data_IF_676609860713
#
_entry.id   IF_676609860713
#
_cell.length_a   1.000
_cell.length_b   1.000
_cell.length_c   1.000
_cell.angle_alpha   90.00
_cell.angle_beta   90.00
_cell.angle_gamma   90.00
#
_symmetry.space_group_name_H-M   'P 1'
#
loop_
_entity.id
_entity.type
_entity.pdbx_description
1 polymer ?
#
# COMPACT_ATOMS: atom_id res chain seq x y z
N UNK A 1 -37.41 38.85 -2.30
CA UNK A 1 -37.08 38.61 -1.37
C UNK A 1 -35.53 39.42 0.16
N UNK A 2 -35.84 39.31 0.70
CA UNK A 2 -35.27 39.97 2.15
C UNK A 2 -33.67 39.20 1.80
N UNK A 3 -32.72 40.02 2.05
CA UNK A 3 -31.32 39.77 1.84
C UNK A 3 -30.95 39.07 3.36
N UNK A 4 -30.55 37.95 3.67
CA UNK A 4 -30.33 37.76 5.08
C UNK A 4 -28.96 37.15 4.98
N UNK A 5 -28.64 37.35 5.88
CA UNK A 5 -26.66 37.41 6.29
C UNK A 5 -26.31 35.45 7.09
N UNK A 6 -25.33 35.11 6.27
CA UNK A 6 -25.28 33.68 6.66
C UNK A 6 -24.29 33.28 7.92
N UNK A 7 -24.36 34.53 8.88
CA UNK A 7 -24.04 34.41 10.55
C UNK A 7 -25.03 34.62 11.69
N UNK A 8 -25.25 35.86 11.38
CA UNK A 8 -26.42 36.17 12.16
C UNK A 8 -27.86 36.26 11.97
N UNK A 9 -28.38 35.54 10.99
CA UNK A 9 -29.57 35.64 10.35
C UNK A 9 -30.36 36.68 10.42
N UNK A 10 -29.68 38.01 10.77
CA UNK A 10 -30.69 39.24 10.50
C UNK A 10 -30.97 39.55 8.91
N UNK A 11 -31.55 40.53 8.76
CA UNK A 11 -31.39 41.21 7.03
C UNK A 11 -30.36 42.17 7.09
N UNK A 12 -29.61 41.97 5.75
CA UNK A 12 -28.39 42.76 5.20
C UNK A 12 -29.05 44.10 4.10
N UNK A 13 -28.80 45.14 4.78
CA UNK A 13 -29.03 46.27 4.41
C UNK A 13 -27.65 46.73 2.78
N UNK A 14 -28.32 47.17 1.68
CA UNK A 14 -27.58 47.11 0.29
C UNK A 14 -26.32 48.44 0.92
N UNK A 15 -25.95 48.67 2.29
CA UNK A 15 -24.78 49.83 2.45
C UNK A 15 -23.70 48.55 3.80
N UNK A 16 -24.03 47.63 4.26
CA UNK A 16 -23.39 46.68 4.71
C UNK A 16 -22.92 45.66 3.78
N UNK A 17 -23.81 45.23 2.28
CA UNK A 17 -23.59 44.12 1.80
C UNK A 17 -22.54 43.01 1.66
N UNK A 18 -22.21 42.51 1.66
CA UNK A 18 -21.04 41.43 0.95
C UNK A 18 -21.74 40.28 0.60
N UNK A 19 -21.23 40.32 -0.24
CA UNK A 19 -21.66 38.73 -1.27
C UNK A 19 -20.33 38.11 -1.61
N UNK A 20 -20.69 37.16 -1.17
CA UNK A 20 -19.12 36.08 -0.84
C UNK A 20 -19.93 34.54 -0.55
N UNK A 21 -18.97 33.96 -1.42
CA UNK A 21 -19.33 32.42 -1.18
C UNK A 21 -20.58 32.31 -1.48
N UNK A 22 -21.44 32.47 -2.46
CA UNK A 22 -22.73 32.21 -2.93
C UNK A 22 -24.01 32.42 -1.50
N UNK A 23 -23.16 33.59 -0.74
CA UNK A 23 -24.24 33.65 0.42
C UNK A 23 -23.99 35.20 0.74
N UNK A 24 -24.88 36.28 1.63
CA UNK A 24 -24.53 37.76 1.81
C UNK A 24 -24.57 37.67 3.43
N UNK A 25 -23.57 38.33 3.77
CA UNK A 25 -23.33 38.85 4.97
C UNK A 25 -22.73 40.04 5.30
N UNK A 26 -23.09 40.70 6.60
CA UNK A 26 -22.27 42.25 7.05
C UNK A 26 -21.33 42.08 6.75
N UNK A 27 -20.76 43.43 6.47
CA UNK A 27 -19.31 43.67 6.26
C UNK A 27 -18.49 43.07 7.90
N UNK A 28 -18.98 43.76 9.26
CA UNK A 28 -18.88 43.45 10.89
C UNK A 28 -19.19 41.52 10.65
N UNK A 29 -19.90 40.49 10.03
CA UNK A 29 -20.37 39.42 10.23
C UNK A 29 -19.07 38.19 9.77
N UNK A 30 -18.43 39.11 8.51
CA UNK A 30 -17.12 37.97 7.91
C UNK A 30 -16.16 38.26 8.75
N UNK A 31 -16.34 37.00 9.57
CA UNK A 31 -15.23 36.35 10.15
C UNK A 31 -14.73 35.09 10.32
N UNK A 32 -13.40 34.66 10.57
CA UNK A 32 -13.03 33.38 10.33
C UNK A 32 -13.67 32.39 11.64
N UNK A 33 -13.93 31.50 11.12
CA UNK A 33 -14.89 30.46 11.81
C UNK A 33 -13.84 30.12 12.81
N UNK A 34 -12.29 29.82 12.78
CA UNK A 34 -11.67 29.74 13.80
C UNK A 34 -11.69 30.07 14.61
N UNK A 35 -10.42 31.41 14.59
CA UNK A 35 -10.16 32.59 15.11
C UNK A 35 -11.22 33.78 15.97
N UNK A 36 -12.33 34.08 14.77
CA UNK A 36 -13.10 34.78 14.86
C UNK A 36 -12.37 36.77 14.09
N UNK A 37 -11.27 36.33 13.62
CA UNK A 37 -10.89 37.66 13.16
C UNK A 37 -11.57 38.02 12.42
N UNK A 38 -12.12 39.42 12.05
CA UNK A 38 -12.84 40.12 11.02
C UNK A 38 -12.23 39.97 9.13
N UNK A 39 -12.87 39.10 8.27
CA UNK A 39 -11.82 38.90 7.46
C UNK A 39 -12.44 40.14 5.80
N UNK A 40 -11.48 40.58 5.05
CA UNK A 40 -12.27 41.18 4.44
C UNK A 40 -12.26 40.73 2.68
N UNK A 41 -12.94 41.13 1.91
CA UNK A 41 -12.68 40.51 0.40
C UNK A 41 -11.36 40.00 -0.03
N UNK A 42 -10.03 40.87 0.63
CA UNK A 42 -8.32 40.40 -0.37
C UNK A 42 -8.47 39.41 0.67
N UNK A 43 -8.59 39.59 2.23
CA UNK A 43 -7.76 38.52 2.78
C UNK A 43 -8.18 37.50 3.04
N UNK A 44 -9.47 37.23 3.08
CA UNK A 44 -10.02 35.89 3.04
C UNK A 44 -9.82 34.57 2.06
N UNK A 45 -10.07 33.39 2.61
CA UNK A 45 -9.81 32.20 1.46
C UNK A 45 -10.80 30.90 2.03
N UNK A 46 -11.61 30.88 1.43
CA UNK A 46 -13.30 29.93 1.39
C UNK A 46 -12.73 28.46 0.99
N UNK A 47 -13.42 27.85 2.83
CA UNK A 47 -13.58 26.52 2.53
C UNK A 47 -14.89 26.09 2.68
N UNK A 48 -15.45 25.38 2.16
CA UNK A 48 -16.34 24.13 2.19
C UNK A 48 -17.49 25.56 2.07
N UNK A 49 -17.90 26.51 1.81
CA UNK A 49 -18.94 27.80 1.76
C UNK A 49 -18.68 28.72 3.21
N UNK A 50 -17.48 28.07 3.68
CA UNK A 50 -17.58 28.70 4.95
C UNK A 50 -15.76 30.36 4.92
N UNK A 51 -15.81 31.28 5.34
CA UNK A 51 -14.90 32.18 5.21
C UNK A 51 -13.18 31.85 6.35
N UNK A 52 -12.30 31.86 5.99
CA UNK A 52 -11.28 31.93 6.66
C UNK A 52 -10.08 32.09 6.10
N UNK A 53 -9.02 32.60 7.56
CA UNK A 53 -7.78 33.47 7.38
C UNK A 53 -7.17 32.57 6.45
N UNK A 54 -5.81 33.16 6.43
CA UNK A 54 -4.87 32.63 5.36
C UNK A 54 -4.34 31.43 6.57
N UNK A 55 -4.09 31.58 7.77
CA UNK A 55 -3.64 30.72 8.78
C UNK A 55 -4.12 29.59 8.53
N UNK A 56 -5.44 29.88 9.16
CA UNK A 56 -6.24 28.84 9.42
C UNK A 56 -7.27 27.77 8.21
N UNK A 57 -6.54 27.99 6.90
CA UNK A 57 -7.66 27.43 5.61
C UNK A 57 -7.41 25.80 6.35
N UNK A 58 -8.53 25.17 6.13
CA UNK A 58 -7.90 23.67 6.25
C UNK A 58 -7.58 23.42 4.76
N UNK A 59 -6.22 23.24 5.09
CA UNK A 59 -5.44 22.50 3.47
C UNK A 59 -6.07 21.18 3.44
N UNK A 60 -6.99 20.50 1.93
CA UNK A 60 -7.41 19.72 1.26
C UNK A 60 -5.74 19.08 1.53
N UNK A 61 -6.48 17.86 2.40
CA UNK A 61 -5.32 16.75 2.47
C UNK A 61 -5.61 15.80 1.24
N UNK A 62 -4.89 15.46 0.09
CA UNK A 62 -5.44 14.91 -0.70
C UNK A 62 -5.85 13.52 -0.38
N UNK A 63 -7.42 13.22 -0.27
CA UNK A 63 -7.76 11.94 0.04
C UNK A 63 -6.57 10.77 -1.53
N UNK A 64 -5.73 9.82 -0.70
CA UNK A 64 -5.35 9.34 -1.84
C UNK A 64 -7.23 8.30 -1.60
N UNK A 65 -7.43 7.56 -3.25
CA UNK A 65 -8.74 7.79 -3.38
C UNK A 65 -9.28 6.37 -2.14
N UNK A 66 -10.37 6.53 -1.68
CA UNK A 66 -10.95 5.67 -0.37
C UNK A 66 -10.48 4.38 -1.28
N UNK A 67 -9.81 3.09 -0.49
CA UNK A 67 -10.02 1.96 -0.85
C UNK A 67 -10.86 1.20 -1.42
N UNK A 68 -11.16 1.69 -2.60
CA UNK A 68 -12.44 0.23 -3.45
C UNK A 68 -12.12 -0.54 -3.63
N UNK A 69 -13.03 -1.69 -3.57
CA UNK A 69 -12.36 -3.21 -3.00
C UNK A 69 -12.13 -3.52 -4.70
N UNK A 70 -12.05 -2.54 -5.46
CA UNK A 70 -11.71 -2.79 -7.18
C UNK A 70 -10.30 -2.69 -7.01
N UNK A 71 -9.47 -1.46 -6.55
CA UNK A 71 -8.51 -1.44 -6.61
C UNK A 71 -7.77 -3.14 -6.19
N UNK A 72 -8.46 -3.19 -4.97
CA UNK A 72 -7.42 -4.48 -4.29
C UNK A 72 -7.66 -5.60 -4.82
N UNK A 73 -8.74 -5.90 -6.03
CA UNK A 73 -8.86 -7.00 -7.10
C UNK A 73 -7.81 -6.94 -8.22
N UNK A 74 -7.74 -5.60 -8.44
CA UNK A 74 -6.60 -5.69 -9.81
C UNK A 74 -5.40 -5.71 -9.38
N UNK A 75 -4.85 -5.03 -7.90
CA UNK A 75 -3.78 -5.18 -7.19
C UNK A 75 -3.49 -7.29 -6.85
N UNK A 76 -4.29 -7.70 -6.52
CA UNK A 76 -4.38 -9.34 -6.17
C UNK A 76 -4.44 -9.57 -8.08
N UNK A 77 -4.79 -9.31 -8.83
CA UNK A 77 -4.95 -10.22 -10.36
C UNK A 77 -3.43 -9.91 -10.94
N UNK A 78 -3.30 -8.44 -10.59
CA UNK A 78 -1.69 -8.32 -11.14
C UNK A 78 -0.39 -9.23 -10.44
N UNK A 79 -0.79 -9.55 -9.23
CA UNK A 79 0.54 -9.91 -8.33
C UNK A 79 0.42 -12.06 -9.44
N UNK A 80 -0.75 -12.27 -9.51
CA UNK A 80 -0.68 -13.35 -10.25
C UNK A 80 -0.11 -13.61 -11.64
N UNK A 81 -0.43 -12.55 -12.73
CA UNK A 81 -0.36 -12.54 -13.80
C UNK A 81 0.99 -12.44 -14.03
N UNK A 82 2.02 -11.76 -12.83
CA UNK A 82 3.22 -11.99 -13.73
C UNK A 82 4.29 -12.90 -13.68
N UNK A 83 5.83 -12.87 -14.48
CA UNK A 83 6.55 -14.25 -14.73
C UNK A 83 7.28 -14.44 -13.73
N UNK A 84 6.75 -14.19 -12.41
CA UNK A 84 7.39 -14.33 -10.77
C UNK A 84 7.04 -15.96 -11.09
N UNK A 85 5.69 -16.41 -10.82
CA UNK A 85 5.12 -17.47 -10.68
C UNK A 85 5.32 -18.49 -11.78
N UNK A 86 5.69 -18.18 -12.95
CA UNK A 86 5.76 -19.01 -13.93
C UNK A 86 7.04 -19.44 -13.62
N UNK A 87 8.50 -18.43 -12.84
CA UNK A 87 9.48 -19.29 -12.60
C UNK A 87 9.54 -19.91 -10.80
N UNK A 88 8.60 -19.59 -10.60
CA UNK A 88 8.20 -19.90 -9.30
C UNK A 88 7.73 -21.92 -9.32
N UNK A 89 7.37 -21.80 -10.27
CA UNK A 89 6.68 -23.35 -10.71
C UNK A 89 7.83 -24.49 -10.96
N UNK A 90 8.51 -23.26 -12.09
CA UNK A 90 9.81 -24.04 -12.88
C UNK A 90 11.04 -24.24 -11.64
N UNK A 91 11.30 -23.12 -10.37
CA UNK A 91 12.19 -23.70 -9.34
C UNK A 91 11.92 -24.73 -8.88
N UNK A 92 10.70 -24.54 -8.24
CA UNK A 92 10.07 -25.53 -7.19
C UNK A 92 9.92 -27.08 -8.29
N UNK A 93 9.77 -27.33 -9.02
CA UNK A 93 10.15 -28.61 -9.79
C UNK A 93 11.36 -28.70 -10.07
N UNK A 94 12.45 -28.29 -10.00
CA UNK A 94 13.97 -28.21 -10.18
C UNK A 94 14.51 -28.63 -9.06
N UNK A 95 14.00 -28.94 -7.85
CA UNK A 95 14.36 -29.74 -6.61
C UNK A 95 13.71 -30.72 -6.51
N UNK A 96 12.91 -31.40 -7.01
CA UNK A 96 12.50 -32.13 -7.05
C UNK A 96 12.49 -33.54 -7.91
N UNK A 97 14.32 -33.20 -8.00
CA UNK A 97 14.69 -34.94 -8.57
C UNK A 97 14.04 -36.12 -7.55
N UNK A 98 13.33 -36.53 -7.60
CA UNK A 98 12.71 -38.08 -7.00
C UNK A 98 13.92 -39.29 -7.85
N UNK A 99 14.99 -39.23 -7.31
CA UNK A 99 15.93 -40.45 -7.03
C UNK A 99 15.16 -41.24 -7.00
N UNK A 100 14.25 -42.39 -7.78
CA UNK A 100 14.15 -43.70 -7.93
C UNK A 100 15.43 -44.08 -7.33
N UNK A 101 15.57 -44.45 -5.72
CA UNK A 101 16.85 -45.03 -5.24
C UNK A 101 16.05 -46.38 -4.85
N UNK A 102 16.18 -47.19 -6.05
CA UNK A 102 17.09 -48.29 -5.72
C UNK A 102 16.78 -49.55 -7.17
N UNK A 103 17.33 -49.17 -8.33
CA UNK A 103 17.44 -50.10 -9.07
C UNK A 103 18.27 -51.22 -8.80
N UNK A 104 18.01 -52.66 -8.50
CA UNK A 104 19.01 -53.43 -8.36
C UNK A 104 20.37 -53.57 -8.86
N UNK A 105 20.59 -53.44 -9.91
CA UNK A 105 21.89 -53.00 -10.65
C UNK A 105 22.46 -52.13 -10.32
N UNK A 106 22.35 -50.64 -10.15
CA UNK A 106 23.36 -49.99 -9.05
C UNK A 106 23.93 -50.68 -7.79
N UNK A 107 23.17 -51.29 -7.57
CA UNK A 107 23.27 -51.73 -5.70
C UNK A 107 24.56 -52.74 -6.28
N UNK A 108 24.25 -54.03 -6.92
CA UNK A 108 25.08 -54.59 -7.56
C UNK A 108 26.34 -54.37 -7.74
N UNK A 109 26.48 -53.13 -8.65
CA UNK A 109 27.83 -52.56 -8.51
C UNK A 109 28.73 -51.86 -7.86
N UNK A 110 27.84 -51.48 -6.88
CA UNK A 110 28.72 -50.70 -5.67
C UNK A 110 29.25 -51.67 -4.85
N UNK A 111 28.20 -52.67 -4.48
CA UNK A 111 28.67 -53.91 -3.99
C UNK A 111 30.46 -54.79 -4.64
N UNK A 112 30.13 -54.47 -5.95
CA UNK A 112 31.59 -55.75 -6.30
C UNK A 112 32.57 -54.13 -6.57
N UNK A 113 32.04 -53.22 -6.63
CA UNK A 113 33.19 -52.12 -6.78
C UNK A 113 33.77 -52.36 -5.41
N UNK A 114 33.22 -52.49 -4.29
CA UNK A 114 33.53 -52.39 -2.32
C UNK A 114 34.59 -53.78 -2.09
N UNK A 115 34.16 -54.91 -2.83
CA UNK A 115 34.79 -56.21 -2.70
C UNK A 115 36.13 -56.02 -3.35
N UNK A 116 35.69 -55.08 -5.03
CA UNK A 116 37.62 -55.09 -5.50
C UNK A 116 38.06 -54.60 -5.20
N UNK A 117 38.05 -53.36 -4.36
CA UNK A 117 38.94 -52.51 -3.25
C UNK A 117 39.80 -53.61 -2.77
N UNK A 118 41.05 -53.07 -2.72
CA UNK A 118 42.36 -53.44 -1.64
C UNK A 118 42.00 -53.52 -0.63
N UNK A 119 40.83 -53.09 0.06
CA UNK A 119 40.65 -52.92 1.54
C UNK A 119 40.22 -54.01 2.11
N UNK A 120 39.31 -55.08 1.43
CA UNK A 120 39.34 -56.66 1.91
C UNK A 120 40.84 -57.32 2.05
N UNK A 121 41.64 -57.08 1.07
CA UNK A 121 42.69 -57.69 1.24
C UNK A 121 43.91 -57.38 1.93
N UNK A 122 43.89 -55.93 2.53
CA UNK A 122 44.84 -55.80 3.55
C UNK A 122 44.19 -55.61 4.61
N UNK A 123 43.11 -55.56 5.14
CA UNK A 123 42.14 -55.52 6.12
C UNK A 123 42.36 -56.85 6.66
N UNK A 124 42.41 -58.19 6.39
CA UNK A 124 42.16 -59.83 6.70
C UNK A 124 43.90 -59.75 6.96
N UNK A 125 44.88 -59.49 6.44
CA UNK A 125 46.16 -59.54 6.37
C UNK A 125 46.79 -58.47 7.95
N UNK A 126 46.15 -57.78 8.49
CA UNK A 126 46.69 -56.78 9.42
C UNK A 126 45.93 -57.75 10.48
N UNK A 127 44.74 -58.01 10.38
CA UNK A 127 44.00 -58.89 11.88
C UNK A 127 44.80 -60.45 11.77
N UNK A 128 45.33 -61.09 11.01
CA UNK A 128 45.96 -62.21 10.93
C UNK A 128 47.70 -61.61 11.26
N UNK A 129 48.21 -60.63 11.34
CA UNK A 129 48.98 -60.41 12.33
C UNK A 129 49.26 -60.03 13.80
N UNK A 130 47.89 -60.14 14.46
CA UNK A 130 47.77 -59.58 15.56
C UNK A 130 47.38 -60.55 16.11
#
# INVERSE_FOLDING_TARGET
MNKVCARCSKTVYTIEELKCLDKIWHKGCFKCQTCGMTLNMRNYKGFNKQPYCEAHIPKVKATTMAETPELKRIAENTKIQSNVKYHEDFEKSKGKFTQVVDDPELKRIQQNSKIISNVAYHGELEKKAA
#
